data_IF_749866071301
#
_entry.id   IF_749866071301
#
_cell.length_a   1.000
_cell.length_b   1.000
_cell.length_c   1.000
_cell.angle_alpha   90.00
_cell.angle_beta   90.00
_cell.angle_gamma   90.00
#
_symmetry.space_group_name_H-M   'P 1'
#
loop_
_entity.id
_entity.type
_entity.pdbx_description
1 polymer ?
#
# COMPACT_ATOMS: atom_id res chain seq x y z
N UNK A 1 31.77 -35.29 56.73
CA UNK A 1 30.81 -34.77 56.11
C UNK A 1 31.03 -33.53 55.64
N UNK A 2 31.03 -33.72 54.07
CA UNK A 2 31.12 -32.79 53.02
C UNK A 2 30.06 -32.30 52.33
N UNK A 3 29.59 -30.84 52.64
CA UNK A 3 28.21 -30.53 51.91
C UNK A 3 28.48 -30.14 50.57
N UNK A 4 27.99 -30.51 49.98
CA UNK A 4 27.98 -29.90 48.37
C UNK A 4 27.13 -28.84 48.60
N UNK A 5 27.53 -27.73 48.08
CA UNK A 5 26.49 -26.32 47.33
C UNK A 5 26.34 -26.21 46.21
N UNK A 6 24.61 -26.32 45.97
CA UNK A 6 24.03 -26.02 44.35
C UNK A 6 24.42 -25.32 44.23
N UNK A 7 25.22 -24.81 43.18
CA UNK A 7 24.89 -23.33 42.54
C UNK A 7 23.83 -23.02 41.63
N UNK A 8 22.83 -22.69 41.67
CA UNK A 8 21.21 -22.47 41.34
C UNK A 8 22.10 -21.15 39.66
N UNK A 9 22.48 -21.53 38.88
CA UNK A 9 22.12 -20.43 37.58
C UNK A 9 21.19 -20.20 37.38
N UNK A 10 20.78 -18.70 37.80
CA UNK A 10 19.27 -18.09 36.79
C UNK A 10 19.58 -17.46 35.84
N UNK A 11 19.07 -18.32 34.55
CA UNK A 11 19.38 -17.79 33.18
C UNK A 11 18.51 -16.35 33.54
N UNK A 12 18.64 -15.59 32.36
CA UNK A 12 17.83 -14.37 32.12
C UNK A 12 17.08 -14.49 31.68
N UNK A 13 16.05 -14.58 31.88
CA UNK A 13 14.59 -14.69 30.97
C UNK A 13 14.95 -13.45 29.69
N UNK A 14 15.05 -14.16 28.63
CA UNK A 14 15.07 -12.51 27.76
C UNK A 14 13.25 -12.37 27.34
N UNK A 15 13.16 -10.87 27.58
CA UNK A 15 11.73 -10.62 27.66
C UNK A 15 11.72 -9.93 25.94
N UNK A 16 10.84 -10.94 25.39
CA UNK A 16 10.26 -10.61 23.83
C UNK A 16 9.52 -9.71 24.68
N UNK A 17 10.42 -8.61 22.83
CA UNK A 17 9.63 -7.00 22.93
C UNK A 17 8.51 -7.01 22.91
N UNK A 18 7.45 -6.43 23.65
CA UNK A 18 5.85 -6.49 23.04
C UNK A 18 5.67 -5.71 21.77
N UNK A 19 4.88 -6.40 20.51
CA UNK A 19 4.99 -5.66 19.44
C UNK A 19 4.53 -3.89 19.75
N UNK A 20 4.94 -2.97 19.32
CA UNK A 20 4.78 -1.70 19.55
C UNK A 20 3.33 -1.59 19.55
N UNK A 21 2.88 -0.35 20.08
CA UNK A 21 1.23 -0.45 20.21
C UNK A 21 0.76 0.22 18.77
N UNK A 22 1.07 0.85 17.59
CA UNK A 22 1.04 0.81 16.46
C UNK A 22 2.20 0.99 15.37
N UNK A 23 1.68 0.71 14.20
CA UNK A 23 3.18 1.08 12.80
C UNK A 23 2.21 2.29 12.02
N UNK A 24 3.48 3.11 11.51
CA UNK A 24 3.45 3.81 10.41
C UNK A 24 3.60 2.96 9.27
N UNK A 25 2.21 3.64 8.34
CA UNK A 25 2.75 3.14 7.01
C UNK A 25 2.73 4.27 6.02
N UNK A 26 3.39 4.47 5.03
CA UNK A 26 3.38 5.24 3.85
C UNK A 26 2.79 4.89 2.87
N UNK A 27 1.99 5.48 1.70
CA UNK A 27 1.39 4.71 0.71
C UNK A 27 1.43 5.57 -0.35
N UNK A 28 1.83 4.89 -1.35
CA UNK A 28 1.60 5.60 -2.75
C UNK A 28 1.79 4.81 -4.07
N UNK A 29 1.06 5.02 -5.05
CA UNK A 29 1.28 4.49 -6.71
C UNK A 29 1.77 5.73 -7.12
N UNK A 30 2.08 5.56 -8.71
CA UNK A 30 2.61 6.03 -10.17
C UNK A 30 3.78 7.06 -10.03
N UNK A 31 4.56 6.71 -10.06
CA UNK A 31 6.32 7.12 -8.85
C UNK A 31 6.71 8.03 -9.89
N UNK A 32 7.81 6.91 -10.57
CA UNK A 32 8.72 7.94 -11.63
C UNK A 32 8.47 8.05 -12.81
N UNK A 33 8.50 9.12 -13.44
CA UNK A 33 8.75 9.24 -15.22
C UNK A 33 10.05 9.19 -15.44
N UNK A 34 10.70 8.72 -15.93
CA UNK A 34 11.93 8.69 -16.76
C UNK A 34 11.98 9.56 -18.21
N UNK A 35 10.85 9.31 -18.69
CA UNK A 35 11.01 10.31 -20.28
C UNK A 35 10.68 11.86 -19.89
N UNK A 36 10.85 12.34 -18.51
CA UNK A 36 11.42 13.83 -18.32
C UNK A 36 12.12 14.07 -17.49
N UNK A 37 13.21 15.24 -17.81
CA UNK A 37 14.30 15.41 -17.05
C UNK A 37 15.08 14.77 -15.89
N UNK A 38 15.30 15.83 -14.86
CA UNK A 38 16.43 15.09 -13.79
C UNK A 38 15.27 14.48 -12.69
N UNK A 39 15.20 13.48 -12.73
CA UNK A 39 14.95 12.61 -11.77
C UNK A 39 15.07 13.24 -10.52
N UNK A 40 16.20 14.36 -9.48
CA UNK A 40 15.80 14.60 -8.26
C UNK A 40 14.95 16.06 -8.34
N UNK A 41 14.51 16.47 -9.63
CA UNK A 41 13.96 17.59 -9.68
C UNK A 41 12.42 16.91 -10.26
N UNK A 42 11.38 15.71 -10.24
CA UNK A 42 10.23 15.60 -10.16
C UNK A 42 9.68 15.11 -8.93
N UNK A 43 8.73 14.68 -9.62
CA UNK A 43 7.23 14.59 -8.21
C UNK A 43 7.59 14.13 -7.83
N UNK A 44 8.53 12.48 -7.97
CA UNK A 44 9.07 11.14 -7.14
C UNK A 44 10.10 11.74 -6.48
N UNK A 45 10.84 12.86 -6.52
CA UNK A 45 11.97 13.17 -5.33
C UNK A 45 10.93 13.86 -4.38
N UNK A 46 10.16 14.76 -4.66
CA UNK A 46 9.20 15.70 -3.86
C UNK A 46 8.42 14.09 -3.00
N UNK A 47 7.48 13.34 -3.28
CA UNK A 47 7.01 12.32 -2.55
C UNK A 47 8.22 11.46 -1.90
N UNK A 48 9.24 11.32 -2.58
CA UNK A 48 10.68 10.28 -1.56
C UNK A 48 11.02 11.32 -0.58
N UNK A 49 11.38 12.54 -0.63
CA UNK A 49 11.60 13.33 0.42
C UNK A 49 10.82 13.08 1.61
N UNK A 50 9.25 13.73 1.08
CA UNK A 50 8.21 13.72 2.19
C UNK A 50 8.59 12.12 2.88
N UNK A 51 8.67 11.04 2.71
CA UNK A 51 8.43 9.88 3.02
C UNK A 51 9.69 9.74 4.20
N UNK A 52 10.65 9.91 3.13
CA UNK A 52 12.35 9.80 4.02
C UNK A 52 12.17 10.33 5.06
N UNK A 53 11.50 11.53 5.58
CA UNK A 53 11.91 12.77 6.72
C UNK A 53 10.84 11.72 8.20
N UNK A 54 9.67 11.41 6.97
CA UNK A 54 8.80 10.20 8.16
C UNK A 54 9.61 8.60 8.64
N UNK A 55 10.34 8.45 7.96
CA UNK A 55 11.13 6.90 8.04
C UNK A 55 12.06 7.54 9.22
N UNK A 56 12.78 8.59 9.16
CA UNK A 56 13.63 9.07 9.75
C UNK A 56 13.17 9.07 11.00
N UNK A 57 11.62 9.47 10.94
CA UNK A 57 11.32 10.09 12.81
C UNK A 57 10.96 9.01 13.43
N UNK A 58 10.51 8.16 12.21
CA UNK A 58 10.02 6.88 12.90
C UNK A 58 10.58 5.05 11.69
N UNK A 59 11.82 5.01 12.70
CA UNK A 59 12.49 3.71 11.97
C UNK A 59 11.75 2.24 11.95
N UNK A 60 10.38 2.26 12.57
CA UNK A 60 10.20 0.78 12.05
C UNK A 60 9.20 1.61 11.37
N UNK A 61 8.43 2.46 11.02
CA UNK A 61 7.34 2.95 9.45
C UNK A 61 8.00 2.27 8.43
N UNK A 62 6.94 1.68 7.67
CA UNK A 62 7.33 1.12 6.31
C UNK A 62 6.67 1.64 5.09
N UNK A 63 6.71 1.23 3.94
CA UNK A 63 6.25 1.70 2.66
C UNK A 63 5.47 0.73 1.85
N UNK A 64 4.19 0.98 1.75
CA UNK A 64 3.45 0.57 0.63
C UNK A 64 3.31 0.98 -0.55
N UNK A 65 3.92 0.45 -1.56
CA UNK A 65 4.07 0.59 -3.01
C UNK A 65 2.94 0.32 -4.21
N UNK A 66 2.19 1.17 -4.61
CA UNK A 66 0.38 0.67 -4.58
C UNK A 66 0.66 0.64 -6.63
N UNK A 67 1.87 -0.19 -7.07
CA UNK A 67 2.19 0.20 -8.43
C UNK A 67 2.19 0.80 -9.62
N UNK A 68 2.95 1.53 -10.60
CA UNK A 68 3.37 2.04 -10.91
C UNK A 68 4.52 2.74 -10.88
N UNK A 69 5.59 2.29 -10.53
CA UNK A 69 6.81 2.51 -9.98
C UNK A 69 8.09 3.45 -10.76
N UNK A 70 7.82 2.91 -12.26
CA UNK A 70 8.42 3.15 -12.96
C UNK A 70 7.37 3.79 -14.45
N UNK A 71 7.40 4.96 -15.12
CA UNK A 71 6.77 5.56 -16.87
C UNK A 71 7.99 5.72 -17.71
N UNK A 72 8.01 5.29 -18.71
CA UNK A 72 6.38 4.52 -19.25
C UNK A 72 6.31 3.12 -19.45
N UNK A 73 7.58 2.13 -19.40
CA UNK A 73 6.68 0.67 -19.19
C UNK A 73 7.69 0.01 -18.51
N UNK A 74 8.21 0.10 -17.13
CA UNK A 74 8.80 -0.14 -16.03
C UNK A 74 10.26 -1.30 -16.67
N UNK A 75 10.90 -0.30 -17.34
CA UNK A 75 12.29 -1.50 -17.70
C UNK A 75 13.04 -1.30 -16.55
N UNK A 76 14.01 -2.52 -16.39
CA UNK A 76 15.20 -2.01 -15.76
C UNK A 76 15.99 -1.06 -15.73
N UNK A 77 16.28 -0.38 -16.64
CA UNK A 77 16.83 0.79 -16.73
C UNK A 77 16.30 1.70 -16.14
N UNK A 78 14.72 2.19 -16.15
CA UNK A 78 13.75 3.07 -15.56
C UNK A 78 14.00 2.91 -14.11
N UNK A 79 14.12 1.41 -13.64
CA UNK A 79 14.23 1.32 -11.81
C UNK A 79 15.31 2.03 -11.97
N UNK A 80 16.88 1.52 -12.64
CA UNK A 80 17.78 1.86 -11.86
C UNK A 80 17.99 3.47 -12.02
N UNK A 81 17.51 4.23 -13.36
CA UNK A 81 18.17 5.27 -13.57
C UNK A 81 16.79 6.28 -12.91
N UNK A 82 15.52 5.75 -12.75
CA UNK A 82 14.75 6.98 -11.69
C UNK A 82 14.11 6.87 -10.28
N UNK A 83 13.60 4.96 -10.83
CA UNK A 83 13.00 5.06 -9.14
C UNK A 83 13.74 4.71 -8.60
N UNK A 84 15.25 4.29 -8.63
CA UNK A 84 16.03 4.22 -7.56
C UNK A 84 16.95 5.12 -6.81
N UNK A 85 17.16 6.39 -7.66
CA UNK A 85 17.59 7.80 -6.69
C UNK A 85 16.38 7.93 -6.04
N UNK A 86 15.18 8.03 -6.59
CA UNK A 86 14.04 8.54 -5.76
C UNK A 86 13.23 7.65 -4.83
N UNK A 87 12.19 6.88 -5.22
CA UNK A 87 11.67 5.54 -4.03
C UNK A 87 12.56 5.01 -3.78
N UNK A 88 14.01 4.33 -4.23
CA UNK A 88 14.78 3.36 -4.18
C UNK A 88 15.66 3.73 -2.81
N UNK A 89 15.71 4.81 -2.44
CA UNK A 89 16.50 5.20 -1.47
C UNK A 89 15.74 4.51 0.24
N UNK A 90 14.56 3.79 -0.07
CA UNK A 90 13.67 3.29 1.21
C UNK A 90 13.39 1.63 0.70
N UNK A 91 13.80 1.75 -0.28
CA UNK A 91 13.80 0.39 -1.32
C UNK A 91 13.64 -0.87 0.25
N UNK A 92 14.55 -1.45 1.19
CA UNK A 92 14.44 -2.04 2.57
C UNK A 92 13.11 -1.84 3.16
N UNK A 93 12.74 -1.02 3.01
CA UNK A 93 11.37 -0.64 3.82
C UNK A 93 10.11 -0.57 3.11
N UNK A 94 10.08 -0.92 1.49
CA UNK A 94 8.84 -0.63 0.80
C UNK A 94 8.56 -2.53 0.43
N UNK A 95 6.97 -2.25 0.88
CA UNK A 95 6.14 -3.97 0.45
C UNK A 95 5.46 -3.06 -1.07
N UNK A 96 5.95 -3.82 -1.92
CA UNK A 96 5.66 -3.36 -3.45
C UNK A 96 4.11 -4.22 -3.97
N UNK A 97 3.53 -3.52 -4.72
CA UNK A 97 2.31 -4.23 -6.00
C UNK A 97 3.20 -4.26 -7.22
N UNK A 98 2.63 -4.83 -8.52
CA UNK A 98 3.07 -4.52 -9.63
C UNK A 98 1.62 -3.63 -10.12
N UNK A 99 2.25 -2.65 -10.82
CA UNK A 99 1.10 -1.94 -11.50
C UNK A 99 0.87 -2.42 -13.25
N UNK A 100 0.46 -1.87 -14.01
CA UNK A 100 0.39 -2.04 -15.59
C UNK A 100 1.38 -1.60 -16.10
N UNK A 101 2.40 -0.58 -15.68
CA UNK A 101 3.07 -0.34 -16.52
C UNK A 101 4.66 -1.02 -16.29
N UNK A 102 4.38 -1.96 -15.52
CA UNK A 102 5.40 -2.97 -14.86
C UNK A 102 5.09 -3.99 -16.05
N UNK A 103 3.85 -4.23 -16.70
CA UNK A 103 3.73 -5.32 -17.23
C UNK A 103 4.02 -5.11 -18.67
N UNK A 104 3.93 -3.82 -19.08
CA UNK A 104 4.58 -3.27 -20.51
C UNK A 104 5.68 -3.71 -21.12
N UNK A 105 6.70 -4.03 -20.11
CA UNK A 105 7.72 -4.79 -20.12
C UNK A 105 7.48 -6.71 -19.53
N UNK A 106 7.99 -7.03 -20.75
CA UNK A 106 7.63 -8.51 -20.92
C UNK A 106 7.54 -8.84 -19.34
N UNK A 107 6.27 -9.95 -18.84
CA UNK A 107 6.72 -10.76 -17.59
C UNK A 107 7.16 -9.41 -16.39
N UNK A 108 6.98 -7.82 -16.24
CA UNK A 108 7.15 -7.40 -15.04
C UNK A 108 8.83 -7.32 -15.00
N UNK A 109 9.61 -7.64 -16.25
CA UNK A 109 11.01 -8.02 -15.82
C UNK A 109 12.21 -7.11 -14.83
N UNK A 110 11.69 -5.76 -15.22
CA UNK A 110 12.38 -4.70 -14.17
C UNK A 110 11.67 -4.39 -13.08
N UNK A 111 10.39 -5.26 -12.44
CA UNK A 111 9.88 -5.11 -11.22
C UNK A 111 10.62 -6.13 -10.68
N UNK A 112 10.31 -7.34 -11.14
CA UNK A 112 10.73 -8.20 -10.41
C UNK A 112 12.52 -8.65 -10.00
N UNK A 113 12.72 -8.18 -10.80
CA UNK A 113 14.28 -8.30 -11.10
C UNK A 113 14.93 -6.91 -10.27
N UNK A 114 14.58 -6.33 -9.65
CA UNK A 114 14.72 -4.33 -8.95
C UNK A 114 14.31 -5.40 -7.75
N UNK A 115 13.08 -5.83 -7.46
CA UNK A 115 12.40 -5.75 -5.99
C UNK A 115 13.00 -7.11 -5.53
N UNK A 116 13.37 -8.67 -6.76
CA UNK A 116 13.90 -9.72 -6.52
C UNK A 116 12.93 -10.46 -5.06
N UNK A 117 12.78 -10.49 -3.84
CA UNK A 117 12.37 -11.73 -3.07
C UNK A 117 11.07 -10.69 -2.05
N UNK A 118 10.98 -9.74 -2.63
CA UNK A 118 10.23 -8.69 -1.80
C UNK A 118 8.72 -8.65 -2.90
N UNK A 119 9.19 -8.62 -3.93
CA UNK A 119 7.90 -9.16 -5.06
C UNK A 119 7.42 -10.21 -4.75
N UNK A 120 7.13 -11.14 -4.40
CA UNK A 120 7.04 -12.70 -3.91
C UNK A 120 6.49 -12.86 -5.81
N UNK A 121 5.82 -13.54 -5.74
CA UNK A 121 4.80 -13.63 -7.17
C UNK A 121 3.96 -12.90 -7.55
N UNK A 122 4.54 -11.59 -7.28
CA UNK A 122 3.99 -10.40 -7.52
C UNK A 122 2.32 -10.17 -6.87
N UNK A 123 2.40 -11.04 -5.66
CA UNK A 123 1.34 -11.02 -4.35
C UNK A 123 1.58 -12.21 -3.59
N UNK A 124 1.48 -11.56 -2.54
CA UNK A 124 1.48 -12.18 -1.13
C UNK A 124 0.95 -11.83 -0.05
N UNK A 125 1.17 -12.36 1.12
CA UNK A 125 1.02 -11.50 2.58
C UNK A 125 1.89 -11.72 3.89
N UNK A 126 1.93 -10.65 4.76
CA UNK A 126 3.06 -10.59 5.67
C UNK A 126 1.95 -9.79 6.91
N UNK A 127 2.37 -10.16 8.10
CA UNK A 127 2.43 -9.03 9.57
C UNK A 127 2.92 -8.00 9.63
N UNK A 128 2.11 -6.74 10.03
CA UNK A 128 2.86 -5.82 9.87
C UNK A 128 2.32 -5.14 11.84
N UNK A 129 2.83 -4.96 13.11
CA UNK A 129 2.17 -5.00 13.71
C UNK A 129 0.79 -5.94 14.00
N UNK A 130 0.14 -5.35 14.47
CA UNK A 130 -1.29 -6.38 14.74
C UNK A 130 -2.15 -6.23 13.42
N UNK A 131 -1.53 -5.71 11.96
CA UNK A 131 -2.28 -5.68 11.22
C UNK A 131 -2.24 -6.74 10.48
N UNK A 132 -2.84 -7.57 9.74
CA UNK A 132 -2.29 -8.75 8.61
C UNK A 132 -2.69 -7.98 7.27
N UNK A 133 -1.42 -8.02 6.30
CA UNK A 133 -1.82 -7.03 5.08
C UNK A 133 -1.71 -8.11 4.00
N UNK A 134 -2.11 -7.98 2.77
CA UNK A 134 -2.06 -8.53 1.48
C UNK A 134 -1.64 -7.76 0.13
N UNK A 135 -0.62 -7.97 -0.22
CA UNK A 135 -0.13 -7.66 -2.28
C UNK A 135 -1.05 -8.17 -2.56
N UNK A 136 -1.74 -7.65 -3.83
CA UNK A 136 -2.09 -8.49 -4.36
C UNK A 136 -1.79 -7.67 -6.18
N UNK A 137 -1.89 -8.64 -6.79
CA UNK A 137 -2.07 -8.28 -8.43
C UNK A 137 -2.86 -8.40 -8.76
N UNK A 138 -3.49 -6.86 -9.91
CA UNK A 138 -4.40 -6.72 -10.54
C UNK A 138 -4.29 -7.06 -11.57
N UNK A 139 -2.97 -7.13 -12.25
CA UNK A 139 -2.92 -7.34 -13.76
C UNK A 139 -2.40 -8.56 -14.29
N UNK A 140 -3.04 -9.50 -13.58
CA UNK A 140 -3.35 -10.90 -13.80
C UNK A 140 -4.29 -11.43 -14.87
N UNK A 141 -4.09 -12.49 -15.81
CA UNK A 141 -4.90 -12.72 -16.67
C UNK A 141 -5.91 -13.80 -15.80
N UNK A 142 -7.26 -14.09 -16.71
CA UNK A 142 -8.33 -14.41 -15.88
C UNK A 142 -7.67 -16.07 -15.06
N UNK A 143 -7.39 -16.84 -15.85
CA UNK A 143 -6.56 -18.01 -14.88
C UNK A 143 -5.65 -17.26 -13.80
N UNK A 144 -4.47 -16.92 -13.53
CA UNK A 144 -4.07 -16.23 -12.61
C UNK A 144 -4.81 -16.22 -11.64
N UNK A 145 -5.21 -14.76 -12.24
CA UNK A 145 -6.37 -14.06 -11.41
C UNK A 145 -7.10 -15.03 -10.15
N UNK A 146 -7.62 -16.34 -11.05
CA UNK A 146 -8.77 -17.33 -10.19
C UNK A 146 -7.84 -18.07 -9.20
N UNK A 147 -6.57 -18.18 -9.30
CA UNK A 147 -5.53 -18.96 -8.83
C UNK A 147 -5.04 -18.02 -7.34
N UNK A 148 -5.24 -16.49 -7.77
CA UNK A 148 -4.56 -15.70 -6.54
C UNK A 148 -5.99 -15.37 -5.71
N UNK A 149 -7.04 -15.33 -6.10
CA UNK A 149 -8.17 -15.25 -5.38
C UNK A 149 -8.36 -16.83 -4.48
N UNK A 150 -8.32 -17.67 -5.51
CA UNK A 150 -8.20 -19.06 -4.33
C UNK A 150 -6.98 -18.72 -3.39
N UNK A 151 -5.83 -18.75 -3.56
CA UNK A 151 -4.76 -18.71 -2.66
C UNK A 151 -5.30 -17.48 -1.75
N UNK A 152 -5.80 -16.26 -1.51
CA UNK A 152 -6.28 -15.23 -1.25
C UNK A 152 -7.41 -15.60 0.03
N UNK A 153 -8.13 -16.26 -0.20
CA UNK A 153 -9.75 -17.07 0.80
C UNK A 153 -8.86 -18.58 1.47
N UNK A 154 -7.75 -18.92 0.79
CA UNK A 154 -7.17 -19.55 2.01
C UNK A 154 -6.17 -18.88 3.05
N UNK A 155 -5.98 -18.00 2.68
CA UNK A 155 -4.66 -17.32 3.62
C UNK A 155 -5.35 -16.72 4.06
N UNK A 156 -6.88 -15.88 3.64
CA UNK A 156 -7.58 -15.21 5.32
C UNK A 156 -8.58 -16.27 5.66
N UNK A 157 -9.13 -17.66 5.49
CA UNK A 157 -9.34 -18.65 6.41
C UNK A 157 -8.18 -19.31 7.09
N UNK A 158 -6.88 -19.26 6.93
CA UNK A 158 -6.11 -19.72 7.74
C UNK A 158 -4.94 -18.89 8.41
N UNK A 159 -5.34 -17.67 8.57
CA UNK A 159 -4.74 -16.24 9.62
C UNK A 159 -5.59 -15.39 9.32
N UNK A 160 -7.24 -15.61 10.48
CA UNK A 160 -8.07 -14.45 10.62
C UNK A 160 -7.09 -13.23 11.28
N UNK A 161 -7.30 -12.45 11.22
CA UNK A 161 -7.04 -11.52 12.04
C UNK A 161 -8.33 -10.29 12.14
N UNK A 162 -8.06 -9.45 13.65
CA UNK A 162 -8.90 -8.20 14.11
C UNK A 162 -9.04 -7.33 12.93
N UNK A 163 -7.70 -6.97 12.23
CA UNK A 163 -7.93 -5.98 11.76
C UNK A 163 -7.03 -6.22 10.21
N UNK A 164 -7.17 -6.19 8.91
CA UNK A 164 -6.87 -6.73 7.52
C UNK A 164 -6.63 -5.23 6.85
N UNK A 165 -5.85 -5.40 6.20
CA UNK A 165 -5.80 -4.42 5.20
C UNK A 165 -5.23 -5.06 3.60
N UNK A 166 -5.92 -4.89 2.56
CA UNK A 166 -5.31 -5.10 1.24
C UNK A 166 -4.55 -4.26 0.34
N UNK A 167 -4.10 -4.19 -0.75
CA UNK A 167 -3.47 -3.32 -1.83
C UNK A 167 -3.35 -3.91 -2.49
N UNK A 168 -3.42 -3.04 -3.86
CA UNK A 168 -3.25 -3.61 -5.51
C UNK A 168 -3.39 -1.83 -5.99
N UNK A 169 -2.75 -2.34 -7.66
CA UNK A 169 -2.81 -0.91 -8.46
C UNK A 169 -4.26 -0.16 -8.93
N UNK A 170 -5.12 -1.19 -9.43
CA UNK A 170 -6.05 -0.98 -10.65
C UNK A 170 -7.08 -0.70 -8.87
N UNK A 171 -7.84 0.05 -8.78
CA UNK A 171 -9.37 0.54 -7.95
C UNK A 171 -10.46 -0.29 -8.58
N UNK A 172 -11.12 -1.03 -7.26
CA UNK A 172 -12.41 -1.40 -7.74
C UNK A 172 -13.19 -0.23 -8.08
N UNK A 173 -12.97 0.83 -7.11
CA UNK A 173 -14.21 2.00 -7.19
C UNK A 173 -12.93 3.53 -7.65
N UNK A 174 -13.15 4.11 -8.55
CA UNK A 174 -12.46 5.31 -8.95
C UNK A 174 -13.18 6.60 -9.63
N UNK A 175 -13.30 7.68 -9.16
CA UNK A 175 -13.72 8.85 -10.00
C UNK A 175 -12.67 9.41 -10.42
N UNK A 176 -11.23 9.12 -10.65
CA UNK A 176 -10.21 9.36 -12.06
C UNK A 176 -10.82 9.24 -13.31
N UNK A 177 -10.27 9.39 -13.71
CA UNK A 177 -9.91 9.38 -15.74
C UNK A 177 -10.26 7.74 -16.43
N UNK A 178 -9.27 6.99 -15.42
CA UNK A 178 -9.36 5.52 -15.44
C UNK A 178 -10.61 4.72 -15.53
N UNK A 179 -10.77 5.02 -13.98
CA UNK A 179 -12.07 4.64 -13.76
C UNK A 179 -12.59 3.29 -12.64
N UNK A 180 -13.43 3.05 -12.43
CA UNK A 180 -13.47 1.72 -11.68
C UNK A 180 -12.80 0.59 -12.34
N UNK A 181 -12.28 -0.73 -11.47
CA UNK A 181 -11.88 -1.85 -12.37
C UNK A 181 -12.32 -2.56 -11.94
N UNK A 182 -13.94 -3.24 -12.84
CA UNK A 182 -14.47 -4.72 -11.62
C UNK A 182 -13.93 -6.02 -11.95
N UNK A 183 -13.13 -5.84 -12.22
CA UNK A 183 -11.81 -7.19 -12.43
C UNK A 183 -11.81 -7.65 -10.70
N UNK A 184 -11.00 -6.95 -9.77
CA UNK A 184 -11.12 -7.23 -8.57
C UNK A 184 -11.84 -7.12 -7.50
N UNK A 185 -13.45 -6.97 -8.32
CA UNK A 185 -14.64 -7.40 -7.59
C UNK A 185 -14.56 -8.70 -6.55
N UNK A 186 -14.29 -9.80 -6.88
CA UNK A 186 -14.12 -11.32 -6.35
C UNK A 186 -13.49 -10.97 -5.18
N UNK A 187 -12.14 -10.25 -5.46
CA UNK A 187 -11.27 -10.03 -4.37
C UNK A 187 -12.12 -9.17 -2.93
N UNK A 188 -12.33 -8.18 -3.36
CA UNK A 188 -13.11 -7.54 -2.71
C UNK A 188 -13.98 -7.80 -1.80
N UNK A 189 -14.94 -9.16 -2.38
CA UNK A 189 -15.95 -9.96 -1.73
C UNK A 189 -15.60 -10.75 -0.68
N UNK A 190 -14.00 -11.36 -1.29
CA UNK A 190 -13.45 -12.34 -0.12
C UNK A 190 -12.79 -11.57 0.77
N UNK A 191 -12.45 -10.22 0.65
CA UNK A 191 -12.16 -9.58 1.76
C UNK A 191 -13.14 -8.59 2.76
N UNK A 192 -13.79 -8.78 1.86
CA UNK A 192 -15.52 -7.89 3.02
C UNK A 192 -15.78 -9.46 3.58
N UNK A 193 -16.02 -10.63 3.28
CA UNK A 193 -16.28 -11.47 3.89
C UNK A 193 -15.52 -12.00 4.58
N UNK A 194 -14.30 -11.59 4.89
CA UNK A 194 -13.33 -11.94 6.02
C UNK A 194 -13.40 -10.65 6.50
N UNK A 195 -13.80 -9.75 6.79
CA UNK A 195 -13.85 -8.20 7.80
C UNK A 195 -12.90 -7.74 7.63
N UNK A 196 -11.78 -7.43 6.27
CA UNK A 196 -11.22 -6.62 5.88
C UNK A 196 -11.60 -4.97 6.08
N UNK A 197 -10.40 -4.04 6.95
CA UNK A 197 -11.42 -2.81 6.87
C UNK A 197 -10.44 -1.62 5.97
N UNK A 198 -9.59 -1.94 4.92
CA UNK A 198 -8.85 -0.98 4.29
C UNK A 198 -8.41 -1.94 2.95
N UNK A 199 -8.70 -1.22 1.55
CA UNK A 199 -7.93 -1.42 0.54
C UNK A 199 -7.51 0.10 -0.05
N UNK A 200 -5.90 -0.23 -0.46
CA UNK A 200 -5.59 1.02 -1.17
C UNK A 200 -4.85 0.89 -2.39
N UNK A 201 -5.43 1.21 -3.51
CA UNK A 201 -4.84 1.53 -4.75
C UNK A 201 -4.52 2.80 -5.24
N UNK A 202 -3.88 2.38 -6.28
CA UNK A 202 -2.90 3.68 -7.21
C UNK A 202 -3.96 3.54 -8.75
N UNK A 203 -3.20 3.91 -9.91
CA UNK A 203 -3.42 3.75 -11.15
C UNK A 203 -4.31 5.11 -11.59
N UNK A 204 -5.20 5.65 -10.89
CA UNK A 204 -5.91 7.19 -10.76
C UNK A 204 -5.11 7.92 -10.26
N UNK A 205 -4.42 8.93 -11.22
CA UNK A 205 -3.05 9.58 -10.21
C UNK A 205 -3.78 10.88 -10.04
N UNK A 206 -4.86 10.58 -8.48
CA UNK A 206 -5.20 11.28 -7.50
C UNK A 206 -5.25 10.77 -6.26
N UNK A 207 -5.77 11.78 -5.19
CA UNK A 207 -6.08 11.26 -4.26
C UNK A 207 -7.48 10.86 -3.82
N UNK A 208 -7.69 9.76 -3.66
CA UNK A 208 -9.38 9.82 -3.09
C UNK A 208 -9.69 8.72 -2.19
N UNK A 209 -11.09 9.04 -0.96
CA UNK A 209 -11.22 8.06 0.10
C UNK A 209 -12.49 8.17 -0.11
N UNK A 210 -13.13 6.89 0.16
CA UNK A 210 -14.58 6.03 -0.24
C UNK A 210 -14.69 6.05 1.63
N UNK A 211 -16.15 6.19 2.09
CA UNK A 211 -17.04 5.92 2.50
C UNK A 211 -17.05 4.15 2.47
N UNK A 212 -17.06 3.57 3.90
CA UNK A 212 -16.65 1.86 3.87
C UNK A 212 -17.95 1.19 2.80
N UNK A 213 -18.00 0.62 2.40
CA UNK A 213 -18.83 0.12 1.36
C UNK A 213 -18.32 -1.31 1.25
N UNK A 214 -19.49 -2.23 0.55
CA UNK A 214 -19.48 -3.65 -0.30
C UNK A 214 -19.08 -3.79 -1.25
N UNK A 215 -18.78 -5.04 -2.03
CA UNK A 215 -18.22 -5.07 -3.32
C UNK A 215 -18.99 -4.66 -4.33
N UNK A 216 -20.68 -4.45 -4.08
CA UNK A 216 -21.52 -3.46 -5.22
C UNK A 216 -21.62 -1.86 -4.65
N UNK A 217 -20.75 -1.77 -3.86
CA UNK A 217 -20.42 -0.21 -3.84
C UNK A 217 -21.40 0.05 -3.13
N UNK A 218 -22.27 -0.66 -2.56
CA UNK A 218 -23.41 -0.02 -1.40
C UNK A 218 -22.83 0.51 0.16
N UNK A 219 -22.81 1.65 0.39
CA UNK A 219 -22.29 1.91 1.73
C UNK A 219 -22.72 1.30 2.61
N UNK A 220 -21.84 0.74 3.62
CA UNK A 220 -21.68 0.06 4.98
C UNK A 220 -20.79 0.36 6.11
N UNK A 221 -21.38 1.74 6.56
CA UNK A 221 -20.13 2.10 7.66
C UNK A 221 -19.90 1.37 8.54
N UNK A 222 -20.57 0.26 9.28
CA UNK A 222 -20.27 -0.47 10.39
C UNK A 222 -19.25 -2.10 10.00
N UNK A 223 -19.66 -2.29 8.50
CA UNK A 223 -18.65 -3.92 8.26
C UNK A 223 -18.53 -3.52 6.62
N UNK A 224 -17.98 -2.07 6.17
CA UNK A 224 -17.75 -2.05 4.68
C UNK A 224 -16.68 -2.04 4.83
N UNK A 225 -15.68 -2.23 3.58
CA UNK A 225 -14.60 -1.35 3.51
C UNK A 225 -14.28 -0.10 3.06
N UNK A 226 -13.15 0.36 3.50
CA UNK A 226 -12.80 1.84 2.79
C UNK A 226 -11.80 1.83 1.90
N UNK A 227 -11.70 2.29 1.11
CA UNK A 227 -10.95 2.65 -0.17
C UNK A 227 -9.94 3.25 -0.07
N UNK A 228 -8.72 3.89 -0.15
CA UNK A 228 -7.99 4.78 -0.85
C UNK A 228 -7.33 4.84 -1.85
N UNK A 229 -7.86 5.60 -2.85
CA UNK A 229 -7.06 5.29 -3.95
C UNK A 229 -5.83 6.77 -3.60
N UNK A 230 -4.49 6.33 -4.16
CA UNK A 230 -3.60 7.21 -3.86
C UNK A 230 -2.47 7.16 -5.46
N UNK A 231 -2.67 7.52 -6.21
CA UNK A 231 -2.12 7.43 -7.38
C UNK A 231 -1.24 9.13 -7.45
N UNK A 232 -0.79 9.22 -6.28
CA UNK A 232 -0.17 10.39 -6.28
C UNK A 232 1.22 10.39 -5.92
N UNK A 233 1.94 9.66 -6.02
CA UNK A 233 3.75 9.23 -6.28
C UNK A 233 4.42 10.01 -6.56
N UNK A 234 3.93 10.81 -7.84
CA UNK A 234 4.29 11.90 -8.51
C UNK A 234 5.17 11.83 -10.15
N UNK A 235 3.90 11.07 -10.49
CA UNK A 235 3.90 10.69 -12.44
C UNK A 235 3.63 12.23 -13.08
N UNK A 236 2.09 11.79 -12.89
CA UNK A 236 1.66 13.66 -13.22
C UNK A 236 0.41 12.99 -13.06
N UNK A 237 -0.35 14.20 -12.51
CA UNK A 237 -1.75 14.62 -12.73
C UNK A 237 -2.56 14.39 -13.51
N UNK A 238 -4.17 13.22 -13.23
CA UNK A 238 -4.99 13.07 -13.96
C UNK A 238 -6.62 13.26 -13.51
N UNK A 239 -7.50 14.11 -13.96
CA UNK A 239 -8.68 14.82 -13.41
C UNK A 239 -9.61 13.69 -13.31
N UNK A 240 -10.17 14.48 -12.13
CA UNK A 240 -11.10 13.70 -11.65
C UNK A 240 -12.71 13.65 -12.68
N UNK A 241 -13.35 12.66 -12.73
CA UNK A 241 -14.09 13.00 -14.35
C UNK A 241 -15.89 13.04 -13.47
N UNK A 242 -16.22 12.04 -12.61
CA UNK A 242 -17.26 11.83 -12.00
C UNK A 242 -17.43 11.37 -10.46
N UNK A 243 -17.77 12.37 -9.87
CA UNK A 243 -17.62 11.66 -8.24
C UNK A 243 -18.59 11.04 -7.98
N UNK A 244 -18.07 9.87 -7.40
CA UNK A 244 -18.85 8.26 -7.25
C UNK A 244 -19.80 8.63 -6.23
N UNK A 245 -20.44 7.97 -5.58
CA UNK A 245 -21.77 8.12 -4.34
C UNK A 245 -21.21 8.41 -3.08
N UNK A 246 -20.18 7.78 -3.15
CA UNK A 246 -19.25 7.34 -1.72
C UNK A 246 -18.24 7.63 -1.84
N UNK A 247 -17.56 8.60 -2.32
CA UNK A 247 -16.26 9.72 -2.24
C UNK A 247 -16.57 10.80 -0.99
N UNK A 248 -15.62 10.52 -0.51
CA UNK A 248 -15.53 11.53 0.44
C UNK A 248 -14.23 12.90 0.54
N UNK A 249 -13.48 12.56 0.26
CA UNK A 249 -12.74 13.24 0.14
C UNK A 249 -11.69 13.28 -1.32
N UNK A 250 -10.88 13.83 -2.38
CA UNK A 250 -10.34 13.95 -3.12
C UNK A 250 -9.69 15.09 -3.90
N UNK A 251 -8.61 14.97 -4.13
CA UNK A 251 -8.12 15.85 -4.99
C UNK A 251 -7.10 15.15 -6.20
N UNK A 252 -6.87 16.34 -7.71
CA UNK A 252 -6.53 15.57 -8.25
C UNK A 252 -4.80 16.60 -8.93
N UNK A 253 -4.79 17.32 -8.14
CA UNK A 253 -3.54 18.44 -8.42
C UNK A 253 -2.47 18.43 -7.68
N UNK A 254 -2.41 17.27 -6.62
CA UNK A 254 -1.26 17.23 -5.77
C UNK A 254 -0.30 16.15 -5.75
N UNK A 255 1.03 16.06 -5.30
CA UNK A 255 1.58 14.83 -5.13
C UNK A 255 1.70 14.92 -3.94
N UNK A 256 1.85 13.26 -3.02
CA UNK A 256 1.97 13.22 -1.88
C UNK A 256 1.96 11.73 -1.43
N UNK A 257 1.20 11.23 -0.44
CA UNK A 257 1.27 9.99 0.15
C UNK A 257 0.29 10.07 1.14
N UNK A 258 -0.32 8.58 1.22
CA UNK A 258 -1.15 8.44 2.75
C UNK A 258 -0.19 7.71 3.68
N UNK A 259 -0.24 8.70 4.80
CA UNK A 259 0.07 8.18 6.15
C UNK A 259 -1.00 7.17 6.88
N UNK A 260 -0.92 6.25 7.19
CA UNK A 260 -1.57 5.10 8.09
C UNK A 260 -0.60 5.34 9.37
N UNK A 261 -1.36 5.14 10.42
CA UNK A 261 -1.55 4.42 11.93
C UNK A 261 -2.08 3.36 12.02
N UNK A 262 -1.72 2.22 12.19
CA UNK A 262 -2.06 0.86 12.08
C UNK A 262 -2.22 0.66 13.69
N UNK A 263 -3.30 0.73 14.87
CA UNK A 263 -3.35 0.39 16.12
C UNK A 263 -3.72 -1.31 15.89
N UNK A 264 -3.68 -1.88 17.02
CA UNK A 264 -4.21 -2.95 17.44
C UNK A 264 -5.62 -3.62 17.15
N UNK A 265 -6.34 -2.17 17.42
CA UNK A 265 -8.33 -2.57 16.74
C UNK A 265 -8.80 -1.11 16.13
N UNK A 266 -7.29 -0.19 15.55
CA UNK A 266 -8.17 1.05 15.32
C UNK A 266 -7.16 1.49 14.00
N UNK A 267 -7.35 2.57 13.00
CA UNK A 267 -6.12 3.49 12.12
C UNK A 267 -6.73 4.61 12.12
N UNK A 268 -5.47 5.26 12.15
CA UNK A 268 -5.76 7.02 11.72
C UNK A 268 -5.14 6.80 10.19
N UNK A 269 -5.51 7.55 9.28
CA UNK A 269 -5.30 8.45 8.19
C UNK A 269 -5.01 9.73 8.08
N UNK A 270 -3.70 10.28 7.00
CA UNK A 270 -3.78 11.70 6.97
C UNK A 270 -3.29 11.48 5.43
N UNK A 271 -3.63 12.19 4.15
CA UNK A 271 -3.11 12.54 3.55
C UNK A 271 -1.42 14.04 3.70
N UNK A 272 -0.59 13.97 3.04
CA UNK A 272 0.22 14.22 3.00
C UNK A 272 0.86 14.56 2.15
N UNK A 273 1.00 15.75 1.76
CA UNK A 273 0.85 16.97 0.31
C UNK A 273 2.79 17.35 0.33
N UNK A 274 3.57 16.61 -0.90
CA UNK A 274 4.63 16.64 -1.04
C UNK A 274 4.91 18.81 -0.74
N UNK A 275 4.17 19.31 -1.30
CA UNK A 275 4.16 20.99 -1.18
C UNK A 275 4.35 21.29 -0.11
N UNK A 276 5.47 21.56 0.61
CA UNK A 276 5.35 21.89 2.21
C UNK A 276 4.12 23.10 2.98
N UNK A 277 3.97 23.80 2.30
CA UNK A 277 2.59 24.60 2.27
C UNK A 277 1.35 24.76 2.25
N UNK A 278 0.49 23.69 2.11
CA UNK A 278 -0.90 23.26 1.37
C UNK A 278 -1.57 23.34 3.03
N UNK A 279 -2.95 23.21 2.78
CA UNK A 279 -3.82 22.98 3.58
C UNK A 279 -3.82 21.20 4.03
N UNK A 280 -4.21 20.98 4.82
CA UNK A 280 -4.26 19.24 5.04
C UNK A 280 -5.83 18.92 4.39
N UNK A 281 -5.54 18.14 3.30
CA UNK A 281 -6.38 17.98 2.62
C UNK A 281 -7.54 16.81 3.19
N UNK A 282 -6.91 15.60 4.08
CA UNK A 282 -7.72 14.76 4.32
C UNK A 282 -6.88 14.12 5.67
N UNK A 283 -8.15 14.00 6.36
CA UNK A 283 -7.48 12.93 8.12
C UNK A 283 -8.63 12.84 8.60
N UNK A 284 -8.63 11.03 9.52
CA UNK A 284 -9.52 10.79 10.22
C UNK A 284 -8.83 9.73 11.11
N UNK A 285 -9.72 8.70 11.69
CA UNK A 285 -9.68 7.75 12.06
C UNK A 285 -10.58 6.91 12.42
N UNK A 286 -10.78 5.19 12.02
CA UNK A 286 -11.92 4.83 12.63
C UNK A 286 -11.00 3.32 13.17
N UNK A 287 -12.44 2.58 13.88
CA UNK A 287 -12.14 1.25 14.43
C UNK A 287 -12.33 -0.21 13.72
N UNK A 288 -11.46 -1.03 13.82
CA UNK A 288 -11.39 -2.15 13.16
C UNK A 288 -12.80 -2.82 13.47
N UNK A 289 -13.28 -3.34 12.73
CA UNK A 289 -14.99 -3.99 13.02
C UNK A 289 -14.91 -5.26 13.25
#
# INVERSE_FOLDING_TARGET
MRALAACWLLLPAAFAAEPASSVTVYAAGDIARCDEGDPARSGAAATADLIVSGLVADPHAAVLMLGDATYPVGTPAEFTDCYGPTWGRFKSRTWPAPGNHEYATKGAAGYFGYFGAAAGRGYYSFQLGHWRLYSLNSNLGKTEHAVQLAWLRAELARRPSRCTLAYWHHPLYSSGMHGSFARMKDAWQALYEAGAELVLAGHDHTYERFAPQDADGRRKDASGIRQFVVGTGGAFATPLKWPLPNSQASDANRYGALKLVLSADSYAWEFLDAAADGPRLDRGTARCH
#
